data_IF_886893984281
#
_entry.id   IF_886893984281
#
_cell.length_a   1.000
_cell.length_b   1.000
_cell.length_c   1.000
_cell.angle_alpha   90.00
_cell.angle_beta   90.00
_cell.angle_gamma   90.00
#
_symmetry.space_group_name_H-M   'P 1'
#
loop_
_entity.id
_entity.type
_entity.pdbx_description
1 polymer ?
#
# COMPACT_ATOMS: atom_id res chain seq x y z
N UNK A 1 -29.38 7.81 1.22
CA UNK A 1 -28.45 6.38 1.29
C UNK A 1 -27.49 6.05 1.21
N UNK A 2 -26.59 5.89 2.36
CA UNK A 2 -25.12 5.53 2.80
C UNK A 2 -24.84 4.60 2.38
N UNK A 3 -23.52 4.47 1.31
CA UNK A 3 -22.81 3.12 0.67
C UNK A 3 -21.48 3.16 1.76
N UNK A 4 -21.83 2.34 2.75
CA UNK A 4 -20.68 2.35 3.94
C UNK A 4 -19.27 1.98 3.09
N UNK A 5 -17.98 2.88 3.67
CA UNK A 5 -16.91 2.65 3.54
C UNK A 5 -16.57 1.11 4.15
N UNK A 6 -16.54 0.36 3.73
CA UNK A 6 -15.89 -1.24 4.42
C UNK A 6 -14.67 -1.61 3.15
N UNK A 7 -13.69 -0.07 3.23
CA UNK A 7 -11.92 -0.87 3.28
C UNK A 7 -11.90 -1.95 4.73
N UNK A 8 -11.96 -2.80 4.54
CA UNK A 8 -11.32 -4.01 5.76
C UNK A 8 -9.29 -3.29 5.35
N UNK A 9 -9.11 -2.49 6.22
CA UNK A 9 -7.68 -2.77 6.17
C UNK A 9 -7.41 -3.96 6.94
N UNK A 10 -7.58 -5.06 6.09
CA UNK A 10 -7.14 -6.34 7.13
C UNK A 10 -5.45 -6.02 6.97
N UNK A 11 -4.77 -4.97 8.14
CA UNK A 11 -3.43 -5.02 9.00
C UNK A 11 -3.23 -6.63 8.39
N UNK A 12 -2.42 -7.40 7.61
CA UNK A 12 -1.70 -8.53 7.65
C UNK A 12 -0.49 -8.19 8.73
N UNK A 13 -0.78 -8.59 10.25
CA UNK A 13 0.40 -8.50 10.64
C UNK A 13 1.17 -10.05 11.14
N UNK A 14 1.12 -10.47 9.28
CA UNK A 14 1.94 -11.32 8.83
C UNK A 14 3.80 -11.36 9.21
N UNK A 15 4.09 -11.21 10.90
CA UNK A 15 5.01 -11.43 10.86
C UNK A 15 5.65 -12.34 10.18
N UNK A 16 6.61 -12.59 8.97
CA UNK A 16 6.91 -13.55 7.78
C UNK A 16 8.33 -14.43 9.06
N UNK A 17 8.24 -15.49 8.62
CA UNK A 17 9.50 -16.25 9.29
C UNK A 17 10.92 -15.45 9.07
N UNK A 18 11.03 -14.88 8.68
CA UNK A 18 12.71 -13.93 8.65
C UNK A 18 12.79 -12.77 9.43
N UNK A 19 11.32 -12.26 9.73
CA UNK A 19 11.03 -11.11 10.64
C UNK A 19 12.39 -10.55 11.10
N UNK A 20 13.34 -9.70 11.70
CA UNK A 20 14.33 -9.78 12.11
C UNK A 20 14.26 -9.23 13.62
N UNK A 21 12.85 -8.83 13.50
CA UNK A 21 12.36 -8.01 15.11
C UNK A 21 10.56 -7.82 14.60
N UNK A 22 10.13 -8.96 15.87
CA UNK A 22 8.75 -8.95 15.96
C UNK A 22 7.90 -8.24 16.46
N UNK A 23 6.68 -7.51 16.36
CA UNK A 23 6.10 -6.07 17.44
C UNK A 23 6.87 -6.63 18.73
N UNK A 24 6.54 -8.00 19.42
CA UNK A 24 6.61 -8.22 20.38
C UNK A 24 7.87 -7.90 20.92
N UNK A 25 9.28 -8.23 19.96
CA UNK A 25 10.50 -8.28 20.62
C UNK A 25 10.97 -6.45 20.28
N UNK A 26 10.51 -5.70 19.26
CA UNK A 26 10.41 -4.14 19.51
C UNK A 26 10.14 -3.09 21.02
N UNK A 27 9.08 -3.93 21.40
CA UNK A 27 8.10 -3.77 22.31
C UNK A 27 8.76 -3.99 23.81
N UNK A 28 9.79 -4.85 23.84
CA UNK A 28 10.86 -5.67 24.82
C UNK A 28 12.05 -4.58 24.65
N UNK A 29 12.46 -4.75 23.69
CA UNK A 29 13.41 -3.73 23.50
C UNK A 29 13.25 -2.26 23.94
N UNK A 30 11.96 -1.89 23.44
CA UNK A 30 11.93 -0.24 23.99
C UNK A 30 11.65 -0.06 25.39
N UNK A 31 10.93 -0.92 25.94
CA UNK A 31 10.87 -0.87 27.42
C UNK A 31 12.20 -0.71 27.95
N UNK A 32 13.38 -1.96 27.39
CA UNK A 32 14.35 -1.99 28.34
C UNK A 32 15.22 -0.98 28.35
N UNK A 33 15.55 -0.01 27.56
CA UNK A 33 15.54 1.28 27.34
C UNK A 33 14.77 2.34 27.95
N UNK A 34 13.20 2.71 27.98
CA UNK A 34 12.55 3.75 28.09
C UNK A 34 12.28 3.55 29.20
N UNK A 35 11.84 1.92 30.10
CA UNK A 35 11.67 1.76 31.66
C UNK A 35 12.64 1.43 32.04
N UNK A 36 13.47 0.19 31.79
CA UNK A 36 14.72 0.15 32.63
C UNK A 36 15.90 0.55 32.42
N UNK A 37 15.68 1.32 31.80
CA UNK A 37 16.80 2.64 31.84
C UNK A 37 18.17 2.09 30.79
N UNK A 38 18.12 1.14 30.36
CA UNK A 38 19.09 0.54 29.56
C UNK A 38 19.97 1.67 28.66
N UNK A 39 21.00 1.29 28.69
CA UNK A 39 22.20 2.30 27.47
C UNK A 39 21.37 1.64 25.64
N UNK A 40 20.93 2.25 24.98
CA UNK A 40 20.57 1.89 23.65
C UNK A 40 21.29 0.49 23.23
N UNK A 41 22.53 1.30 23.38
CA UNK A 41 23.75 -0.10 22.65
C UNK A 41 24.09 -1.27 23.65
N UNK A 42 23.74 -0.99 24.31
CA UNK A 42 23.52 -2.33 25.43
C UNK A 42 22.08 -3.24 24.67
N UNK A 43 21.22 -2.47 24.83
CA UNK A 43 19.88 -3.31 24.15
C UNK A 43 20.31 -3.85 22.75
N UNK A 44 21.08 -2.83 21.49
CA UNK A 44 20.96 -3.14 20.59
C UNK A 44 21.88 -4.40 20.00
N UNK A 45 22.98 -4.79 20.85
CA UNK A 45 23.58 -5.81 21.21
C UNK A 45 22.78 -7.43 21.63
N UNK A 46 21.71 -6.96 22.69
CA UNK A 46 21.34 -7.76 23.13
C UNK A 46 20.35 -8.36 22.12
N UNK A 47 19.95 -7.65 21.45
CA UNK A 47 18.49 -8.09 20.24
C UNK A 47 19.05 -8.17 18.96
N UNK A 48 20.58 -8.05 18.80
CA UNK A 48 21.16 -8.27 17.67
C UNK A 48 20.77 -7.29 16.58
N UNK A 49 20.66 -6.08 17.24
CA UNK A 49 20.32 -5.11 15.76
C UNK A 49 21.40 -3.60 15.69
N UNK A 50 21.43 -3.12 15.07
CA UNK A 50 21.87 -1.82 15.16
C UNK A 50 21.50 -0.81 16.24
N UNK A 51 22.39 0.17 16.33
CA UNK A 51 21.94 1.09 17.46
C UNK A 51 20.98 2.24 16.95
N UNK A 52 21.26 2.32 15.52
CA UNK A 52 20.08 3.54 15.13
C UNK A 52 18.49 2.81 15.19
N UNK A 53 18.53 1.43 14.95
CA UNK A 53 17.43 0.75 15.07
C UNK A 53 16.70 0.46 16.86
N UNK A 54 17.54 0.37 17.57
CA UNK A 54 17.24 0.46 18.80
C UNK A 54 16.71 1.82 19.53
N UNK A 55 17.43 2.88 19.35
CA UNK A 55 17.31 4.18 19.43
C UNK A 55 15.66 4.93 18.61
N UNK A 56 15.53 4.48 17.04
CA UNK A 56 14.09 4.52 16.32
C UNK A 56 13.11 3.98 17.46
N UNK A 57 13.31 2.70 17.58
CA UNK A 57 12.36 2.01 18.26
C UNK A 57 11.87 2.08 19.73
N UNK A 58 12.65 2.90 20.37
CA UNK A 58 12.86 3.60 22.47
C UNK A 58 12.04 4.88 21.88
N UNK A 59 12.65 5.94 21.05
CA UNK A 59 11.75 6.68 20.51
C UNK A 59 10.19 6.97 20.45
N UNK A 60 9.84 5.91 19.21
CA UNK A 60 8.73 5.68 18.83
C UNK A 60 7.87 4.92 19.72
N UNK A 61 8.05 4.42 20.87
CA UNK A 61 7.87 3.85 22.01
C UNK A 61 7.63 5.42 23.08
N UNK A 62 8.29 6.18 23.27
CA UNK A 62 8.52 7.33 23.89
C UNK A 62 6.96 8.26 23.59
N UNK A 63 6.97 8.60 22.06
CA UNK A 63 5.84 9.06 21.46
C UNK A 63 4.31 8.18 21.38
N UNK A 64 4.67 6.72 20.93
CA UNK A 64 3.41 6.35 20.73
C UNK A 64 2.88 5.36 21.88
N UNK A 65 4.01 4.90 22.53
CA UNK A 65 3.65 3.90 23.52
C UNK A 65 3.42 2.62 22.54
N UNK A 66 2.75 1.59 23.17
CA UNK A 66 2.68 -0.31 22.34
C UNK A 66 2.49 0.42 21.13
N UNK A 67 1.46 1.28 20.88
CA UNK A 67 0.84 1.16 19.33
C UNK A 67 1.69 1.83 18.06
N UNK A 68 2.72 2.14 18.89
CA UNK A 68 4.15 2.99 18.08
C UNK A 68 4.76 1.35 17.70
N UNK A 69 4.54 0.23 17.85
CA UNK A 69 5.76 -1.08 17.72
C UNK A 69 5.25 -1.96 16.67
N UNK A 70 3.82 -1.30 16.12
CA UNK A 70 2.85 -2.25 14.80
C UNK A 70 3.81 -1.09 13.65
N UNK A 71 4.08 -2.16 12.61
CA UNK A 71 4.55 -1.75 11.38
C UNK A 71 3.92 -0.74 10.30
N UNK A 72 4.86 0.09 10.31
CA UNK A 72 3.86 1.36 9.72
C UNK A 72 3.96 1.15 7.86
N UNK A 73 3.18 1.73 6.93
CA UNK A 73 2.54 0.80 5.92
C UNK A 73 4.19 1.97 5.69
N UNK A 74 5.13 0.89 4.80
CA UNK A 74 6.01 1.51 3.98
C UNK A 74 5.58 2.25 2.75
N UNK A 75 4.75 2.42 1.80
CA UNK A 75 4.16 3.03 0.61
C UNK A 75 4.12 4.06 1.26
N UNK A 76 4.35 4.84 -0.01
CA UNK A 76 4.99 5.79 -0.09
C UNK A 76 3.31 6.70 -0.20
N UNK A 77 3.09 7.66 0.49
CA UNK A 77 1.98 8.56 0.92
C UNK A 77 1.80 9.02 -0.30
N UNK A 78 2.41 9.47 -1.29
CA UNK A 78 1.86 9.98 -2.75
C UNK A 78 2.67 9.32 -3.28
N UNK A 79 1.86 9.04 -4.99
CA UNK A 79 2.85 8.44 -5.79
C UNK A 79 2.46 9.44 -7.38
N UNK A 80 4.09 10.30 -7.27
CA UNK A 80 4.15 11.65 -8.28
C UNK A 80 4.20 10.78 -9.71
N UNK A 81 3.70 9.43 -10.12
CA UNK A 81 3.86 8.74 -11.13
C UNK A 81 2.10 8.56 -11.27
N UNK A 82 1.20 8.84 -11.00
CA UNK A 82 -0.23 8.67 -11.19
C UNK A 82 -0.81 9.57 -12.13
N UNK A 83 -1.29 8.47 -13.50
CA UNK A 83 -1.97 9.14 -14.63
C UNK A 83 -2.87 10.43 -14.75
N UNK A 84 -2.67 11.48 -14.95
CA UNK A 84 -3.39 12.63 -14.47
C UNK A 84 -4.88 11.99 -14.76
N UNK A 85 -5.74 13.13 -13.79
CA UNK A 85 -6.92 12.64 -13.40
C UNK A 85 -7.85 13.18 -15.39
N UNK A 86 -7.30 14.19 -16.17
CA UNK A 86 -8.31 14.03 -17.51
C UNK A 86 -7.74 13.07 -18.51
N UNK A 87 -6.43 12.70 -18.12
CA UNK A 87 -6.10 10.94 -18.78
C UNK A 87 -6.89 9.91 -18.52
N UNK A 88 -7.15 9.97 -17.16
CA UNK A 88 -7.92 9.42 -16.50
C UNK A 88 -9.14 8.98 -17.14
N UNK A 89 -10.12 10.16 -16.95
CA UNK A 89 -11.33 10.06 -17.39
C UNK A 89 -11.48 10.28 -19.31
N UNK A 90 -10.32 10.49 -20.20
CA UNK A 90 -10.12 9.74 -21.44
C UNK A 90 -10.08 8.71 -21.40
N UNK A 91 -9.56 7.86 -20.77
CA UNK A 91 -9.65 6.14 -20.68
C UNK A 91 -10.35 5.57 -20.67
N UNK A 92 -11.30 6.00 -19.70
CA UNK A 92 -12.44 5.44 -18.82
C UNK A 92 -14.03 5.86 -19.96
N UNK A 93 -13.85 7.37 -21.19
CA UNK A 93 -14.46 7.95 -21.85
C UNK A 93 -14.41 6.49 -23.16
N UNK A 94 -13.22 6.15 -23.70
CA UNK A 94 -12.95 4.91 -25.08
C UNK A 94 -13.20 3.73 -24.34
N UNK A 95 -13.40 3.62 -23.53
CA UNK A 95 -13.74 2.45 -22.69
C UNK A 95 -15.13 2.04 -23.49
N UNK A 96 -16.03 3.37 -22.03
CA UNK A 96 -17.06 3.03 -22.38
C UNK A 96 -17.73 3.95 -23.41
N UNK A 97 -17.38 4.47 -24.32
CA UNK A 97 -18.33 5.01 -25.45
C UNK A 97 -18.00 4.02 -26.71
N UNK A 98 -16.64 3.62 -27.14
CA UNK A 98 -15.86 2.82 -27.97
C UNK A 98 -15.51 1.59 -27.66
N UNK A 99 -15.68 0.80 -26.54
CA UNK A 99 -15.62 -0.70 -26.12
C UNK A 99 -14.27 -1.18 -26.51
N UNK A 100 -13.10 -0.57 -26.69
CA UNK A 100 -11.62 -0.33 -26.73
C UNK A 100 -10.92 -1.07 -25.60
N UNK A 101 -9.97 -2.02 -26.14
CA UNK A 101 -8.71 -2.75 -25.74
C UNK A 101 -8.22 -2.25 -24.70
N UNK A 102 -7.17 -2.38 -24.21
CA UNK A 102 -6.08 -1.30 -23.54
C UNK A 102 -5.26 -1.10 -24.72
N UNK A 103 -5.04 -2.16 -25.78
CA UNK A 103 -4.09 -1.83 -26.40
C UNK A 103 -4.75 -1.26 -27.56
N UNK A 104 -5.75 -0.63 -27.68
CA UNK A 104 -6.21 0.31 -28.92
C UNK A 104 -6.36 1.83 -28.09
N UNK A 105 -7.13 1.82 -26.78
CA UNK A 105 -6.64 2.92 -26.17
C UNK A 105 -5.31 3.85 -26.08
N UNK A 106 -3.94 2.97 -25.41
CA UNK A 106 -2.74 3.45 -25.73
C UNK A 106 -2.30 3.19 -26.85
N UNK A 107 -2.94 2.52 -27.87
CA UNK A 107 -2.31 3.47 -29.71
C UNK A 107 -2.96 5.21 -29.50
N UNK A 108 -4.19 4.87 -29.11
CA UNK A 108 -4.98 6.57 -29.35
C UNK A 108 -4.66 7.70 -28.36
N UNK A 109 -3.90 6.99 -27.36
CA UNK A 109 -3.40 8.36 -26.35
C UNK A 109 -2.21 8.28 -26.16
N UNK A 110 -1.34 7.47 -27.32
CA UNK A 110 -0.21 7.94 -26.95
C UNK A 110 0.52 7.60 -25.55
N UNK A 111 0.19 6.08 -25.16
CA UNK A 111 0.74 5.87 -23.41
C UNK A 111 0.75 4.65 -23.75
N UNK A 112 1.50 3.73 -22.38
CA UNK A 112 1.82 2.52 -22.60
C UNK A 112 -0.06 1.37 -21.74
N UNK A 113 0.26 0.14 -23.26
CA UNK A 113 -1.15 -0.87 -22.32
C UNK A 113 -1.20 -0.52 -20.92
N UNK A 114 0.19 -1.19 -20.70
CA UNK A 114 0.22 -1.36 -19.10
C UNK A 114 -0.44 -0.58 -18.12
N UNK A 115 -0.12 0.92 -18.48
CA UNK A 115 -0.54 1.83 -18.00
C UNK A 115 -2.05 1.97 -17.46
N UNK A 116 -2.53 1.82 -19.10
CA UNK A 116 -4.28 1.85 -19.39
C UNK A 116 -4.89 0.74 -19.01
N UNK A 117 -4.08 -0.57 -18.51
CA UNK A 117 -4.73 -1.26 -18.21
C UNK A 117 -4.60 -1.16 -16.55
N UNK A 118 -3.68 -0.52 -16.10
CA UNK A 118 -3.72 -0.37 -14.27
C UNK A 118 -4.54 0.84 -14.36
N UNK A 119 -5.18 1.44 -15.39
CA UNK A 119 -5.98 2.47 -14.79
C UNK A 119 -7.27 1.81 -14.90
N UNK A 120 -7.42 1.01 -15.87
CA UNK A 120 -8.68 0.15 -15.93
C UNK A 120 -9.30 -0.46 -14.86
N UNK A 121 -8.06 -1.01 -14.13
CA UNK A 121 -8.78 -2.02 -12.96
C UNK A 121 -8.49 -1.16 -11.85
N UNK A 122 -7.79 -0.01 -11.65
CA UNK A 122 -7.98 1.28 -10.24
C UNK A 122 -9.74 1.62 -10.50
N UNK A 123 -9.97 1.89 -11.83
CA UNK A 123 -11.67 1.91 -11.87
C UNK A 123 -12.54 1.24 -12.09
N UNK A 124 -12.05 -0.02 -11.64
CA UNK A 124 -12.94 -1.05 -12.06
C UNK A 124 -13.45 -1.55 -13.31
N UNK A 125 -13.30 -1.01 -14.45
CA UNK A 125 -13.85 -1.52 -15.60
C UNK A 125 -12.60 -2.44 -16.45
N UNK A 126 -12.55 -3.82 -15.36
CA UNK A 126 -12.16 -5.09 -16.69
C UNK A 126 -13.12 -5.79 -17.31
N UNK A 127 -12.04 -6.36 -18.04
CA UNK A 127 -12.19 -7.02 -19.41
C UNK A 127 -13.81 -7.24 -20.16
N UNK A 128 -13.62 -6.66 -21.10
CA UNK A 128 -14.80 -6.86 -22.05
C UNK A 128 -15.31 -7.85 -22.58
N UNK A 129 -14.67 -9.22 -22.38
CA UNK A 129 -15.23 -10.04 -22.19
C UNK A 129 -16.60 -10.52 -21.44
N UNK A 130 -16.53 -9.67 -20.66
CA UNK A 130 -17.99 -9.68 -19.27
C UNK A 130 -18.97 -9.19 -20.09
N UNK A 131 -18.59 -8.56 -21.45
CA UNK A 131 -19.82 -7.14 -21.89
C UNK A 131 -19.95 -7.58 -23.14
N UNK A 132 -21.10 -7.92 -23.34
CA UNK A 132 -21.45 -7.54 -25.07
C UNK A 132 -20.92 -6.57 -25.72
N UNK A 133 -20.03 -6.85 -27.26
CA UNK A 133 -19.32 -5.58 -27.76
C UNK A 133 -20.34 -4.94 -28.54
N UNK A 134 -21.43 -5.43 -29.07
CA UNK A 134 -22.75 -4.86 -29.87
C UNK A 134 -23.37 -4.16 -28.96
N UNK A 135 -24.03 -4.52 -27.63
CA UNK A 135 -25.39 -4.12 -26.78
C UNK A 135 -24.95 -3.81 -25.56
N UNK A 136 -23.57 -4.08 -25.03
CA UNK A 136 -23.09 -3.45 -24.19
C UNK A 136 -23.70 -3.90 -22.71
N UNK A 137 -24.66 -4.39 -22.80
CA UNK A 137 -25.16 -5.27 -21.66
C UNK A 137 -24.37 -6.13 -20.94
N UNK A 138 -24.03 -6.58 -19.74
CA UNK A 138 -22.91 -7.68 -19.09
C UNK A 138 -23.77 -9.08 -19.22
N UNK A 139 -22.66 -9.58 -19.97
CA UNK A 139 -23.12 -11.06 -20.33
C UNK A 139 -23.26 -12.03 -19.09
#
# INVERSE_FOLDING_TARGET
>A
MELSRTHFHREAFVAHANAALTPKHRLRLARLIVDDGWPPSRAAEFFNVSYRTATKWAQRYRDEGVNGMIDRSSARHSQHAKTPQPMVRKIVHLRWKHRLGPVQIAAKLDMPASTVHAVLVRCRLNRLSHVDRVTGEPA
#
